data_IF_120056484855
#
_entry.id   IF_120056484855
#
_cell.length_a   1.000
_cell.length_b   1.000
_cell.length_c   1.000
_cell.angle_alpha   90.00
_cell.angle_beta   90.00
_cell.angle_gamma   90.00
#
_symmetry.space_group_name_H-M   'P 1'
#
loop_
_entity.id
_entity.type
_entity.pdbx_description
1 polymer ?
#
# COMPACT_ATOMS: atom_id res chain seq x y z
N UNK A 1 -24.02 26.09 18.75
CA UNK A 1 -24.01 26.69 17.41
C UNK A 1 -23.39 25.85 16.16
N UNK A 2 -24.06 24.41 15.75
CA UNK A 2 -22.55 24.23 14.65
C UNK A 2 -23.10 24.63 12.89
N UNK A 3 -22.04 24.78 12.56
CA UNK A 3 -22.04 24.81 10.89
C UNK A 3 -20.89 24.10 10.65
N UNK A 4 -22.12 23.08 9.68
CA UNK A 4 -22.09 22.30 8.77
C UNK A 4 -21.34 22.07 7.51
N UNK A 5 -20.06 21.77 7.54
CA UNK A 5 -19.40 21.94 5.96
C UNK A 5 -19.73 20.70 5.16
N UNK A 6 -21.11 20.52 4.84
CA UNK A 6 -22.15 19.73 3.90
C UNK A 6 -23.05 20.65 2.81
N UNK A 7 -21.77 21.38 2.09
CA UNK A 7 -22.36 21.92 0.67
C UNK A 7 -21.22 22.26 -0.55
N UNK A 8 -20.55 21.52 -1.02
CA UNK A 8 -19.61 21.71 -1.98
C UNK A 8 -20.06 20.34 -3.34
N UNK A 9 -21.13 19.32 -3.10
CA UNK A 9 -21.68 18.36 -3.37
C UNK A 9 -22.88 18.74 -4.59
N UNK A 10 -23.43 19.88 -5.28
CA UNK A 10 -24.35 19.52 -5.89
C UNK A 10 -24.43 20.20 -6.94
N UNK A 11 -22.96 20.82 -7.48
CA UNK A 11 -22.98 22.10 -8.44
C UNK A 11 -22.53 20.91 -9.73
N UNK A 12 -21.98 19.71 -9.35
CA UNK A 12 -21.33 18.80 -10.72
C UNK A 12 -22.26 18.18 -11.86
N UNK A 13 -22.36 18.42 -12.82
CA UNK A 13 -22.97 17.06 -13.75
C UNK A 13 -22.98 16.16 -13.85
N UNK A 14 -23.79 15.27 -14.01
CA UNK A 14 -23.51 13.81 -13.69
C UNK A 14 -22.70 13.20 -14.59
N UNK A 15 -22.01 13.72 -15.91
CA UNK A 15 -21.24 13.26 -16.79
C UNK A 15 -19.49 13.58 -16.17
N UNK A 16 -19.58 15.18 -15.60
CA UNK A 16 -18.76 15.30 -14.89
C UNK A 16 -18.00 14.15 -13.84
N UNK A 17 -19.36 14.10 -13.41
CA UNK A 17 -18.53 13.36 -11.98
C UNK A 17 -18.44 11.89 -12.42
N UNK A 18 -19.01 11.05 -13.30
CA UNK A 18 -18.38 9.81 -14.23
C UNK A 18 -16.68 9.95 -14.57
N UNK A 19 -16.76 11.12 -15.27
CA UNK A 19 -15.45 11.31 -15.85
C UNK A 19 -14.26 11.51 -14.72
N UNK A 20 -14.69 12.49 -13.51
CA UNK A 20 -13.58 12.73 -12.69
C UNK A 20 -13.52 11.53 -11.69
N UNK A 21 -14.71 10.48 -11.74
CA UNK A 21 -14.11 8.92 -11.19
C UNK A 21 -13.31 8.20 -12.04
N UNK A 22 -13.16 8.38 -13.30
CA UNK A 22 -12.46 7.68 -14.22
C UNK A 22 -11.30 7.79 -14.22
N UNK A 23 -11.11 9.25 -13.97
CA UNK A 23 -9.29 10.29 -14.12
C UNK A 23 -8.71 9.81 -12.55
N UNK A 24 -9.91 9.73 -11.40
CA UNK A 24 -8.83 9.60 -10.46
C UNK A 24 -8.52 8.04 -10.03
N UNK A 25 -9.07 7.29 -10.92
CA UNK A 25 -8.83 5.62 -10.98
C UNK A 25 -7.73 5.33 -11.55
N UNK A 26 -7.28 5.91 -12.62
CA UNK A 26 -6.32 5.65 -13.44
C UNK A 26 -5.21 6.67 -13.68
N UNK A 27 -5.45 7.82 -12.93
CA UNK A 27 -4.26 9.04 -12.99
C UNK A 27 -3.56 9.19 -11.38
N UNK A 28 -4.44 8.73 -10.47
CA UNK A 28 -3.87 8.92 -9.01
C UNK A 28 -3.14 7.66 -8.30
N UNK A 29 -3.66 6.36 -8.96
CA UNK A 29 -2.60 5.37 -8.38
C UNK A 29 -1.38 5.39 -9.54
N UNK A 30 -0.17 4.56 -8.64
CA UNK A 30 1.08 4.34 -9.15
C UNK A 30 1.28 3.96 -10.45
N UNK A 31 1.23 4.61 -11.37
CA UNK A 31 1.31 3.49 -12.69
C UNK A 31 2.15 2.32 -12.86
N UNK A 32 3.13 2.38 -11.85
CA UNK A 32 3.65 1.07 -11.76
C UNK A 32 3.40 0.10 -10.91
N UNK A 33 2.42 0.52 -10.04
CA UNK A 33 2.51 -0.35 -9.07
C UNK A 33 0.20 -0.86 -9.11
N UNK A 34 -0.17 -0.19 -9.52
CA UNK A 34 -1.33 -0.08 -9.11
C UNK A 34 -2.10 -0.95 -9.53
N UNK A 35 -1.63 -2.40 -10.35
CA UNK A 35 -1.98 -3.81 -9.83
C UNK A 35 -1.90 -4.08 -8.54
N UNK A 36 -1.06 -4.02 -7.57
CA UNK A 36 -0.97 -4.57 -6.56
C UNK A 36 -2.05 -3.30 -5.36
N UNK A 37 -2.10 -2.22 -5.75
CA UNK A 37 -2.82 -1.51 -4.54
C UNK A 37 -4.65 -2.34 -5.23
N UNK A 38 -4.97 -2.44 -6.36
CA UNK A 38 -5.97 -3.26 -7.01
C UNK A 38 -6.13 -4.51 -6.24
N UNK A 39 -5.19 -5.13 -6.37
CA UNK A 39 -5.37 -7.07 -6.02
C UNK A 39 -5.58 -6.34 -4.24
N UNK A 40 -4.91 -5.70 -3.35
CA UNK A 40 -4.91 -5.66 -2.26
C UNK A 40 -6.57 -5.23 -1.88
N UNK A 41 -6.57 -4.48 -2.30
CA UNK A 41 -8.40 -3.83 -2.09
C UNK A 41 -9.10 -4.67 -2.27
N UNK A 42 -9.30 -5.63 -3.48
CA UNK A 42 -10.11 -6.95 -3.77
C UNK A 42 -9.98 -8.01 -2.88
N UNK A 43 -9.13 -8.12 -2.59
CA UNK A 43 -8.68 -9.20 -1.30
C UNK A 43 -9.52 -8.59 0.05
N UNK A 44 -9.59 -7.25 0.21
CA UNK A 44 -10.01 -6.92 1.42
C UNK A 44 -11.54 -6.54 1.18
N UNK A 45 -12.26 -6.14 0.06
CA UNK A 45 -13.85 -6.50 -0.50
C UNK A 45 -14.14 -7.87 -0.64
N UNK A 46 -13.43 -8.78 -1.00
CA UNK A 46 -13.42 -10.16 -0.46
C UNK A 46 -13.41 -10.80 0.90
N UNK A 47 -12.93 -10.41 1.67
CA UNK A 47 -12.35 -10.65 3.21
C UNK A 47 -13.99 -9.86 3.70
N UNK A 48 -14.47 -8.74 3.40
CA UNK A 48 -15.50 -7.86 3.67
C UNK A 48 -16.98 -8.72 3.35
N UNK A 49 -16.92 -9.66 1.93
CA UNK A 49 -18.02 -10.21 1.97
C UNK A 49 -18.38 -11.48 2.58
N UNK A 50 -17.38 -12.26 2.53
CA UNK A 50 -17.31 -13.20 3.69
C UNK A 50 -17.26 -13.09 5.08
N UNK A 51 -17.04 -11.68 5.83
CA UNK A 51 -17.97 -11.28 7.16
C UNK A 51 -19.19 -10.85 7.16
N UNK A 52 -19.57 -10.93 5.86
CA UNK A 52 -20.98 -10.09 5.72
C UNK A 52 -20.73 -8.26 6.14
N UNK A 53 -19.65 -7.22 6.16
CA UNK A 53 -19.47 -6.38 6.78
C UNK A 53 -20.51 -5.18 5.15
N UNK A 54 -21.21 -4.64 5.59
CA UNK A 54 -22.11 -3.86 5.06
C UNK A 54 -21.64 -2.44 5.28
N UNK A 55 -20.67 -1.67 5.76
CA UNK A 55 -20.15 -0.66 5.73
C UNK A 55 -18.52 -0.99 6.73
N UNK A 56 -17.17 0.20 5.70
CA UNK A 56 -16.37 -0.11 6.31
C UNK A 56 -16.24 1.20 7.74
N UNK A 57 -15.42 0.85 8.28
CA UNK A 57 -15.51 1.36 9.73
C UNK A 57 -14.37 1.22 10.45
N UNK A 58 -13.94 1.78 11.58
CA UNK A 58 -12.58 1.25 12.08
C UNK A 58 -12.23 0.09 12.36
N UNK A 59 -13.74 -0.33 13.31
CA UNK A 59 -12.76 -1.68 14.10
C UNK A 59 -13.43 -2.78 12.92
N UNK A 60 -13.66 -2.68 11.67
CA UNK A 60 -13.79 -3.51 10.33
C UNK A 60 -11.98 -3.60 10.28
N UNK A 61 -11.51 -2.30 10.24
CA UNK A 61 -9.84 -2.31 9.28
C UNK A 61 -9.21 -2.82 10.39
N UNK A 62 -9.51 -2.56 11.92
CA UNK A 62 -8.94 -3.38 12.86
C UNK A 62 -8.56 -4.96 12.85
N UNK A 63 -10.17 -5.23 12.94
CA UNK A 63 -10.29 -6.79 12.73
C UNK A 63 -9.18 -7.57 11.36
N UNK A 64 -9.53 -6.58 10.58
CA UNK A 64 -9.14 -7.50 9.22
C UNK A 64 -7.49 -7.24 9.34
N UNK A 65 -6.92 -5.77 9.67
CA UNK A 65 -5.52 -5.79 10.06
C UNK A 65 -4.78 -6.54 11.20
N UNK A 66 -5.60 -6.80 11.93
CA UNK A 66 -5.22 -8.07 12.91
C UNK A 66 -5.17 -9.81 12.52
N UNK A 67 -6.02 -9.95 11.66
CA UNK A 67 -6.01 -11.24 10.90
C UNK A 67 -4.90 -11.37 10.05
N UNK A 68 -4.93 -10.26 9.00
CA UNK A 68 -3.19 -10.02 8.23
C UNK A 68 -1.98 -9.71 8.89
N UNK A 69 -1.87 -9.26 10.11
CA UNK A 69 -0.61 -9.55 11.52
C UNK A 69 -0.50 -10.90 11.89
N UNK A 70 -1.14 -11.79 11.55
CA UNK A 70 -0.72 -13.08 12.41
C UNK A 70 0.36 -13.54 10.97
N UNK A 71 -0.02 -13.38 9.59
CA UNK A 71 0.76 -14.21 8.42
C UNK A 71 1.34 -13.13 7.77
N UNK A 72 1.66 -11.85 8.39
CA UNK A 72 2.45 -10.87 7.47
C UNK A 72 3.29 -10.00 8.81
N UNK A 73 4.81 -9.75 7.95
CA UNK A 73 5.65 -8.67 8.87
C UNK A 73 4.78 -7.00 9.19
N UNK A 74 5.37 -6.62 9.79
CA UNK A 74 4.81 -5.53 10.12
C UNK A 74 5.49 -4.43 9.11
N UNK A 75 6.07 -4.24 8.31
CA UNK A 75 5.84 -3.71 7.09
C UNK A 75 5.12 -4.11 6.19
N UNK A 76 5.38 -5.21 6.28
CA UNK A 76 4.13 -5.37 4.79
C UNK A 76 2.79 -4.96 5.13
N UNK A 77 2.21 -5.03 6.32
CA UNK A 77 1.07 -4.73 7.10
C UNK A 77 1.14 -3.41 6.43
N UNK A 78 2.03 -2.01 7.33
CA UNK A 78 2.15 -0.56 6.64
C UNK A 78 1.53 -0.47 5.29
N UNK A 79 2.41 -1.37 4.91
CA UNK A 79 2.15 -1.86 3.09
C UNK A 79 0.91 -1.65 2.72
N UNK A 80 0.14 -2.66 2.66
CA UNK A 80 -0.86 -3.28 3.11
C UNK A 80 -2.22 -2.03 3.37
N UNK A 81 -1.92 -1.31 5.05
CA UNK A 81 -2.81 -0.30 5.08
C UNK A 81 -2.76 1.15 4.14
N UNK A 82 -1.49 1.31 3.77
CA UNK A 82 -1.39 2.46 3.07
C UNK A 82 -2.04 2.29 1.73
N UNK A 83 -2.19 1.06 1.09
CA UNK A 83 -2.61 0.67 -0.38
C UNK A 83 -4.29 0.61 0.07
N UNK A 84 -4.56 0.66 0.89
CA UNK A 84 -6.16 0.39 1.37
C UNK A 84 -6.50 2.01 1.64
N UNK A 85 -5.47 2.62 2.52
CA UNK A 85 -5.88 4.15 2.27
C UNK A 85 -6.09 4.47 1.16
N UNK A 86 -5.35 4.63 0.11
CA UNK A 86 -5.06 5.31 -0.89
C UNK A 86 -6.66 4.89 -1.55
N UNK A 87 -6.72 3.02 -2.07
CA UNK A 87 -8.09 2.44 -2.79
C UNK A 87 -9.03 3.13 -1.99
N UNK A 88 -9.37 3.07 -0.76
CA UNK A 88 -10.44 2.98 -0.45
C UNK A 88 -11.31 4.64 -0.20
N UNK A 89 -10.21 5.38 -0.21
CA UNK A 89 -10.36 7.20 -0.02
C UNK A 89 -10.90 7.75 -1.58
N UNK A 90 -10.26 6.82 -2.95
CA UNK A 90 -10.68 7.06 -4.46
C UNK A 90 -12.03 6.32 -4.97
N UNK A 91 -11.93 5.13 -4.06
CA UNK A 91 -13.05 4.42 -4.51
C UNK A 91 -14.15 4.41 -4.16
N UNK A 92 -14.42 4.65 -2.74
CA UNK A 92 -15.67 5.08 -1.36
C UNK A 92 -15.58 6.24 -0.81
N UNK A 93 -14.94 6.75 -1.05
CA UNK A 93 -14.72 8.27 -0.48
C UNK A 93 -14.53 8.07 1.23
N UNK A 94 -14.08 7.26 1.62
CA UNK A 94 -13.87 6.74 3.25
C UNK A 94 -12.32 6.85 3.56
N UNK A 95 -12.43 8.14 4.18
CA UNK A 95 -11.06 8.84 4.72
C UNK A 95 -10.92 7.66 6.09
N UNK A 96 -9.56 6.65 6.23
CA UNK A 96 -9.23 5.97 6.81
C UNK A 96 -7.97 6.76 7.73
N UNK A 97 -7.32 7.77 7.30
CA UNK A 97 -6.30 8.33 8.05
C UNK A 97 -6.72 9.19 9.25
N UNK A 98 -7.73 8.94 9.64
CA UNK A 98 -8.62 9.41 10.84
C UNK A 98 -9.10 8.20 11.56
N UNK A 99 -8.41 7.31 11.62
CA UNK A 99 -8.64 5.48 12.13
C UNK A 99 -7.34 5.09 12.97
N UNK A 100 -7.79 6.37 14.32
CA UNK A 100 -6.48 6.49 15.20
C UNK A 100 -6.37 5.02 15.42
N UNK A 101 -6.80 3.75 15.93
CA UNK A 101 -7.01 3.10 16.75
C UNK A 101 -6.09 1.89 15.91
N UNK A 102 -6.28 1.49 14.57
CA UNK A 102 -5.72 1.23 13.66
C UNK A 102 -4.20 1.64 13.65
N UNK A 103 -4.31 2.73 13.73
CA UNK A 103 -2.95 3.45 13.46
C UNK A 103 -2.11 3.16 14.37
N UNK A 104 -2.39 3.30 15.88
CA UNK A 104 -1.75 3.22 17.07
C UNK A 104 -1.61 1.32 17.14
N UNK A 105 -2.48 0.30 16.55
CA UNK A 105 -2.14 -0.71 16.57
C UNK A 105 -1.24 -1.01 15.53
N UNK A 106 -1.42 -0.55 14.66
CA UNK A 106 -0.18 -0.82 13.58
C UNK A 106 1.75 -0.02 14.11
N UNK A 107 1.54 0.86 15.00
CA UNK A 107 2.76 1.61 15.27
C UNK A 107 3.13 0.27 16.04
N UNK A 108 2.40 -0.43 17.58
CA UNK A 108 2.84 -1.28 18.51
C UNK A 108 3.38 -2.68 18.03
N UNK A 109 3.06 -2.64 16.85
CA UNK A 109 3.51 -3.78 15.81
C UNK A 109 4.27 -3.61 15.18
N UNK A 110 4.80 -2.26 14.58
CA UNK A 110 6.51 -2.25 14.64
C UNK A 110 7.31 -1.84 15.51
N UNK A 111 6.98 -1.75 17.01
CA UNK A 111 8.28 -0.95 17.91
C UNK A 111 8.94 -2.47 18.05
N UNK A 112 9.24 -3.33 17.35
CA UNK A 112 10.11 -4.85 17.40
C UNK A 112 11.00 -4.70 15.98
N UNK A 113 10.87 -3.60 15.05
CA UNK A 113 10.96 -3.28 13.56
C UNK A 113 12.71 -3.46 13.53
N UNK A 114 13.52 -3.77 13.01
CA UNK A 114 14.89 -3.89 12.81
C UNK A 114 15.11 -3.67 11.24
N UNK A 115 15.30 -2.69 10.71
CA UNK A 115 15.53 -2.66 9.33
C UNK A 115 16.27 -3.77 8.73
N UNK A 116 16.34 -4.67 7.76
CA UNK A 116 17.38 -5.37 7.35
C UNK A 116 17.94 -4.51 6.41
N UNK A 117 19.24 -4.56 6.44
CA UNK A 117 19.80 -3.79 5.76
C UNK A 117 20.58 -4.80 4.49
N UNK A 118 20.57 -4.57 2.87
CA UNK A 118 21.16 -5.65 2.10
C UNK A 118 22.58 -5.93 2.72
N UNK A 119 23.29 -6.72 2.27
CA UNK A 119 24.79 -7.11 2.47
C UNK A 119 25.10 -6.29 1.85
N UNK A 120 26.37 -5.43 1.82
CA UNK A 120 27.45 -4.89 1.63
C UNK A 120 28.51 -5.48 1.22
N UNK A 121 28.37 -5.78 0.15
CA UNK A 121 29.55 -6.37 -0.55
C UNK A 121 30.85 -5.80 -0.26
N UNK A 122 31.92 -7.26 0.81
CA UNK A 122 33.19 -6.62 0.58
C UNK A 122 34.07 -6.89 -0.74
N UNK A 123 35.34 -6.26 0.02
CA UNK A 123 36.14 -6.31 -1.44
C UNK A 123 36.68 -7.39 -2.45
N UNK A 124 36.84 -8.64 -0.96
CA UNK A 124 37.06 -9.84 -1.55
C UNK A 124 35.97 -10.44 -2.91
N UNK A 125 34.57 -10.32 -2.04
CA UNK A 125 33.13 -10.63 -3.08
C UNK A 125 33.36 -10.08 -4.22
N UNK A 126 33.26 -8.80 -4.53
CA UNK A 126 33.29 -8.14 -5.50
C UNK A 126 34.52 -8.67 -6.15
N UNK A 127 35.98 -8.53 -5.93
CA UNK A 127 36.69 -9.58 -6.99
C UNK A 127 36.51 -11.00 -7.34
N UNK A 128 35.82 -11.47 -6.52
CA UNK A 128 35.32 -13.03 -6.96
C UNK A 128 34.19 -13.00 -8.02
N UNK A 129 33.55 -11.76 -7.82
CA UNK A 129 32.20 -11.35 -8.90
C UNK A 129 33.07 -11.24 -10.25
N UNK A 130 34.06 -10.34 -10.13
CA UNK A 130 34.38 -9.88 -11.32
C UNK A 130 35.93 -10.63 -12.06
N UNK A 131 36.83 -11.82 -11.48
CA UNK A 131 37.23 -12.85 -11.89
C UNK A 131 36.07 -13.88 -12.58
N UNK A 132 35.52 -14.83 -12.06
CA UNK A 132 34.74 -16.04 -11.92
C UNK A 132 33.09 -16.22 -12.53
N UNK A 133 32.88 -14.57 -12.38
CA UNK A 133 30.86 -14.62 -12.85
C UNK A 133 31.25 -14.51 -14.41
N UNK A 134 30.41 -15.29 -15.25
CA UNK A 134 30.58 -15.19 -16.85
C UNK A 134 30.00 -13.81 -17.17
N UNK A 135 31.27 -13.59 -18.16
CA UNK A 135 31.38 -12.68 -18.65
C UNK A 135 30.06 -12.10 -19.83
N UNK A 136 29.49 -13.55 -20.34
CA UNK A 136 28.01 -13.12 -21.63
C UNK A 136 27.40 -12.36 -20.74
N UNK A 137 26.98 -12.90 -19.48
CA UNK A 137 25.58 -12.20 -18.73
C UNK A 137 26.41 -10.69 -18.12
N UNK A 138 27.38 -10.65 -17.45
CA UNK A 138 27.82 -9.68 -16.69
C UNK A 138 28.87 -8.87 -17.14
N UNK A 139 29.34 -8.97 -18.48
CA UNK A 139 30.63 -7.84 -18.68
C UNK A 139 30.55 -6.36 -18.28
N UNK A 140 29.05 -6.19 -18.73
CA UNK A 140 28.54 -4.68 -17.83
C UNK A 140 28.81 -4.32 -17.26
N UNK A 141 28.48 -5.15 -16.08
CA UNK A 141 28.48 -5.11 -14.76
C UNK A 141 30.06 -4.93 -13.68
N UNK A 142 30.79 -6.00 -15.20
CA UNK A 142 31.92 -6.05 -13.97
C UNK A 142 32.94 -4.94 -14.66
N UNK A 143 32.50 -4.09 -15.69
CA UNK A 143 33.37 -3.28 -16.59
C UNK A 143 33.04 -1.83 -15.11
N UNK A 144 31.86 -1.55 -14.68
CA UNK A 144 30.91 -0.57 -14.09
C UNK A 144 31.96 -0.39 -12.27
N UNK A 145 32.46 -1.57 -12.40
CA UNK A 145 32.54 -2.37 -10.94
C UNK A 145 34.22 -2.47 -10.97
N UNK A 146 35.08 -1.66 -11.99
CA UNK A 146 36.60 -1.39 -11.81
C UNK A 146 36.39 0.02 -11.75
#
# INVERSE_FOLDING_TARGET
MSTSDEDTSVCTPPEIRKEASNVQCDQLLPQKSKEFYLKVYAQFKDWCKIKKVAKVSENVLLVYMEEKAKNKKASSLWATFSMLKQTLKLKENVDISKYYKVIAFLKRKNDSYTPKKAAVFEKHQITKFILEAPDEIFLSSKLFSL
#
